data_IF_223973837623
#
_entry.id   IF_223973837623
#
_cell.length_a   1.000
_cell.length_b   1.000
_cell.length_c   1.000
_cell.angle_alpha   90.00
_cell.angle_beta   90.00
_cell.angle_gamma   90.00
#
_symmetry.space_group_name_H-M   'P 1'
#
loop_
_entity.id
_entity.type
_entity.pdbx_description
1 polymer ?
#
# COMPACT_ATOMS: atom_id res chain seq x y z
N UNK A 1 28.92 4.17 1.73
CA UNK A 1 27.86 4.75 0.59
C UNK A 1 26.70 2.99 0.66
N UNK A 2 25.43 2.95 0.88
CA UNK A 2 24.31 2.29 0.44
C UNK A 2 24.24 2.64 -0.71
N UNK A 3 24.35 1.21 -1.84
CA UNK A 3 24.32 1.19 -2.95
C UNK A 3 22.35 0.97 -3.07
N UNK A 4 22.19 2.57 -3.50
CA UNK A 4 20.75 2.05 -3.63
C UNK A 4 20.33 1.65 -4.64
N UNK A 5 20.45 0.51 -4.99
CA UNK A 5 19.85 -0.22 -6.04
C UNK A 5 18.53 0.53 -7.10
N UNK A 6 18.47 1.17 -7.84
CA UNK A 6 17.75 1.64 -8.39
C UNK A 6 16.24 0.91 -8.38
N UNK A 7 15.09 1.48 -7.84
CA UNK A 7 14.16 0.66 -7.76
C UNK A 7 13.71 0.40 -9.43
N UNK A 8 12.82 -0.93 -9.96
CA UNK A 8 12.53 -1.02 -11.09
C UNK A 8 11.22 -0.39 -10.92
N UNK A 9 10.83 0.08 -11.98
CA UNK A 9 9.58 0.35 -12.06
C UNK A 9 8.29 0.01 -13.79
N UNK A 10 7.77 -0.64 -14.11
CA UNK A 10 7.33 -0.38 -14.80
C UNK A 10 5.34 0.26 -15.03
N UNK A 11 6.70 1.39 -15.79
CA UNK A 11 5.30 2.42 -16.26
C UNK A 11 4.34 1.88 -17.66
N UNK A 12 2.69 1.98 -17.50
CA UNK A 12 1.84 1.16 -18.38
C UNK A 12 0.72 2.45 -18.89
N UNK A 13 1.00 2.79 -20.41
CA UNK A 13 -0.50 3.96 -20.80
C UNK A 13 -0.01 3.45 -22.18
N UNK A 14 -1.23 3.46 -22.95
CA UNK A 14 -1.01 3.45 -24.28
C UNK A 14 -0.86 4.90 -25.09
N UNK A 15 -0.84 6.26 -24.17
CA UNK A 15 -0.56 7.27 -24.40
C UNK A 15 1.17 7.55 -24.63
N UNK A 16 2.21 7.57 -25.86
CA UNK A 16 3.44 7.58 -25.46
C UNK A 16 3.85 8.98 -24.84
N UNK A 17 3.30 9.90 -24.99
CA UNK A 17 3.53 11.52 -24.29
C UNK A 17 3.12 11.43 -22.69
N UNK A 18 2.26 10.55 -22.38
CA UNK A 18 1.92 10.54 -20.97
C UNK A 18 2.88 9.40 -20.10
N UNK A 19 3.65 8.29 -21.20
CA UNK A 19 4.89 7.61 -21.01
C UNK A 19 6.01 8.55 -20.31
N UNK A 20 6.23 9.24 -21.74
CA UNK A 20 7.21 9.65 -21.59
C UNK A 20 7.29 10.77 -20.39
N UNK A 21 6.41 11.47 -20.16
CA UNK A 21 6.01 12.65 -18.87
C UNK A 21 6.28 11.78 -17.44
N UNK A 22 5.59 10.78 -17.29
CA UNK A 22 5.84 9.57 -16.19
C UNK A 22 7.15 9.58 -16.25
N UNK A 23 7.60 9.11 -17.17
CA UNK A 23 9.23 8.22 -17.11
C UNK A 23 9.98 9.30 -17.13
N UNK A 24 9.92 10.45 -17.20
CA UNK A 24 10.78 11.49 -17.55
C UNK A 24 10.92 12.03 -15.40
N UNK A 25 9.75 11.93 -14.91
CA UNK A 25 9.49 12.50 -13.49
C UNK A 25 10.22 11.30 -13.07
N UNK A 26 10.08 9.96 -13.27
CA UNK A 26 10.44 9.42 -12.00
C UNK A 26 11.77 8.72 -12.20
N UNK A 27 12.74 9.00 -13.27
CA UNK A 27 13.84 9.22 -13.60
C UNK A 27 14.45 9.62 -12.86
N UNK A 28 14.25 11.24 -12.54
CA UNK A 28 14.39 12.60 -12.21
C UNK A 28 14.83 12.09 -10.76
N UNK A 29 12.91 11.42 -9.89
CA UNK A 29 13.64 10.69 -8.68
C UNK A 29 14.53 9.82 -8.22
N UNK A 30 15.16 8.98 -8.93
CA UNK A 30 16.61 7.93 -8.95
C UNK A 30 15.74 6.47 -9.30
N UNK A 31 14.48 6.50 -9.91
CA UNK A 31 13.81 5.63 -10.57
C UNK A 31 14.46 4.52 -12.30
N UNK A 32 13.93 3.38 -12.42
CA UNK A 32 14.26 2.58 -13.31
C UNK A 32 13.50 2.53 -13.77
N UNK A 33 13.18 3.28 -14.87
CA UNK A 33 11.52 2.85 -15.48
C UNK A 33 11.67 1.96 -17.19
N UNK A 34 10.49 1.28 -17.21
CA UNK A 34 10.60 0.64 -17.98
C UNK A 34 8.94 0.64 -18.48
N UNK A 35 8.99 1.22 -19.74
CA UNK A 35 7.48 1.41 -20.34
C UNK A 35 6.90 0.44 -21.11
N UNK A 36 5.98 0.33 -20.60
CA UNK A 36 5.21 -0.53 -21.34
C UNK A 36 3.92 0.39 -22.47
N UNK A 37 3.20 -0.54 -23.04
CA UNK A 37 2.22 0.54 -24.28
C UNK A 37 0.68 -0.43 -24.08
N UNK A 38 0.94 -1.02 -23.42
CA UNK A 38 -0.53 -1.76 -23.50
C UNK A 38 -0.51 -3.20 -22.48
N UNK A 39 -1.51 -3.66 -21.94
CA UNK A 39 -1.52 -4.79 -20.79
C UNK A 39 -0.47 -6.41 -21.09
N UNK A 40 -0.77 -6.64 -22.83
CA UNK A 40 0.40 -7.46 -22.54
C UNK A 40 1.49 -7.25 -22.97
N UNK A 41 2.03 -6.40 -22.67
CA UNK A 41 3.08 -5.84 -23.07
C UNK A 41 3.61 -6.21 -21.52
N UNK A 42 2.82 -5.59 -20.61
CA UNK A 42 3.01 -5.87 -18.80
C UNK A 42 3.25 -7.01 -18.68
N UNK A 43 2.55 -7.66 -18.83
CA UNK A 43 2.11 -9.10 -18.49
C UNK A 43 3.73 -9.92 -19.38
N UNK A 44 4.21 -9.91 -20.49
CA UNK A 44 5.48 -10.34 -20.99
C UNK A 44 6.56 -9.76 -20.30
N UNK A 45 6.50 -8.51 -19.93
CA UNK A 45 7.58 -7.61 -19.31
C UNK A 45 7.59 -8.73 -17.63
N UNK A 46 6.43 -9.07 -17.17
CA UNK A 46 6.46 -9.50 -16.07
C UNK A 46 7.33 -10.86 -15.88
N UNK A 47 7.19 -11.90 -17.07
CA UNK A 47 7.94 -12.80 -17.53
C UNK A 47 9.79 -12.69 -17.06
N UNK A 48 9.78 -11.42 -17.63
CA UNK A 48 11.13 -11.56 -17.95
C UNK A 48 11.87 -10.51 -17.37
N UNK A 49 11.08 -9.75 -16.15
CA UNK A 49 11.41 -8.78 -15.22
C UNK A 49 10.75 -8.80 -13.48
N UNK A 50 11.73 -8.38 -12.81
CA UNK A 50 10.50 -8.62 -11.64
C UNK A 50 11.02 -6.65 -11.17
N UNK A 51 9.81 -6.52 -11.70
CA UNK A 51 9.63 -5.08 -11.01
C UNK A 51 9.56 -4.79 -9.28
N UNK A 52 9.47 -3.55 -8.91
CA UNK A 52 9.31 -3.54 -7.45
C UNK A 52 7.99 -2.52 -7.41
N UNK A 53 7.35 -1.40 -8.43
CA UNK A 53 6.34 -0.89 -8.80
C UNK A 53 6.16 -1.35 -10.07
N UNK A 54 4.08 -1.53 -10.29
CA UNK A 54 3.57 -1.33 -11.42
C UNK A 54 2.91 -0.03 -11.63
N UNK A 55 3.22 1.07 -12.06
CA UNK A 55 2.35 2.08 -12.66
C UNK A 55 1.57 1.96 -13.58
N UNK A 56 -0.37 1.96 -13.64
CA UNK A 56 -0.77 1.15 -14.65
C UNK A 56 -2.11 1.95 -14.92
N UNK A 57 -2.40 2.30 -16.08
CA UNK A 57 -3.20 2.94 -16.63
C UNK A 57 -4.45 1.41 -16.85
N UNK A 58 -5.58 2.60 -16.62
CA UNK A 58 -6.92 0.96 -17.06
C UNK A 58 -7.36 1.25 -18.35
N UNK A 59 -6.98 2.79 -19.21
CA UNK A 59 -7.50 2.58 -20.59
C UNK A 59 -6.56 2.40 -21.49
N UNK A 60 -6.34 0.86 -21.78
CA UNK A 60 -5.05 0.69 -22.96
C UNK A 60 -5.27 -0.22 -23.99
N UNK A 61 -6.21 -0.06 -24.29
CA UNK A 61 -6.58 -1.12 -26.01
C UNK A 61 -7.47 -1.90 -25.19
N UNK A 62 -6.56 -3.10 -26.03
CA UNK A 62 -7.40 -4.65 -26.01
C UNK A 62 -7.28 -5.30 -24.53
N UNK A 63 -6.50 -5.05 -23.87
CA UNK A 63 -6.43 -5.27 -22.58
C UNK A 63 -6.52 -4.12 -21.52
N UNK A 64 -7.38 -4.16 -20.84
CA UNK A 64 -7.72 -3.20 -19.90
C UNK A 64 -6.49 -3.55 -18.69
N UNK A 65 -6.47 -2.07 -18.14
CA UNK A 65 -5.83 -2.23 -16.65
C UNK A 65 -6.21 -2.70 -15.64
N UNK A 66 -7.78 -2.95 -15.56
CA UNK A 66 -7.98 -3.84 -14.12
C UNK A 66 -7.94 -5.17 -14.88
N UNK A 67 -7.85 -5.96 -16.32
CA UNK A 67 -7.88 -7.41 -16.18
C UNK A 67 -6.25 -7.65 -16.11
N UNK A 68 -5.42 -6.70 -16.11
CA UNK A 68 -4.08 -6.98 -15.66
C UNK A 68 -4.00 -6.85 -14.55
N UNK A 69 -4.41 -5.99 -13.70
CA UNK A 69 -4.19 -6.28 -12.15
C UNK A 69 -4.53 -6.97 -11.82
N UNK A 70 -6.00 -7.55 -11.63
CA UNK A 70 -6.39 -9.24 -11.64
C UNK A 70 -5.86 -9.72 -11.50
N UNK A 71 -4.79 -9.94 -13.22
CA UNK A 71 -4.44 -11.13 -13.75
C UNK A 71 -2.56 -11.05 -12.35
N UNK A 72 -2.02 -10.01 -12.12
CA UNK A 72 -1.22 -9.98 -11.51
C UNK A 72 -1.20 -10.49 -9.90
N UNK A 73 -2.81 -9.97 -9.27
CA UNK A 73 -3.30 -9.98 -7.95
C UNK A 73 -2.95 -11.56 -7.83
N UNK A 74 -3.41 -12.73 -9.06
CA UNK A 74 -3.91 -14.18 -8.97
C UNK A 74 -3.26 -14.65 -9.28
N UNK A 75 -1.46 -14.32 -9.76
CA UNK A 75 -0.28 -14.81 -9.72
C UNK A 75 0.63 -14.78 -8.44
N UNK A 76 0.75 -16.28 -7.95
CA UNK A 76 1.55 -15.68 -6.50
C UNK A 76 2.82 -15.55 -6.69
N UNK A 77 3.34 -15.28 -7.85
CA UNK A 77 4.93 -14.50 -8.23
C UNK A 77 4.49 -13.13 -8.60
N UNK A 78 3.56 -12.42 -8.48
CA UNK A 78 3.50 -11.09 -8.87
C UNK A 78 2.74 -10.08 -8.15
N UNK A 79 2.04 -11.56 -7.45
CA UNK A 79 0.84 -10.89 -6.36
C UNK A 79 1.18 -9.76 -5.23
N UNK A 80 2.59 -10.15 -4.95
CA UNK A 80 3.28 -9.44 -3.65
C UNK A 80 3.82 -8.30 -4.22
N UNK A 81 3.40 -7.50 -5.89
CA UNK A 81 4.34 -6.30 -6.48
C UNK A 81 3.06 -5.49 -6.02
N UNK A 82 3.38 -4.14 -5.68
CA UNK A 82 2.76 -3.24 -5.41
C UNK A 82 2.37 -2.42 -6.84
N UNK A 83 0.81 -2.14 -6.98
CA UNK A 83 0.14 -1.65 -8.22
C UNK A 83 -0.64 -0.29 -7.90
N UNK A 84 0.27 0.79 -8.73
CA UNK A 84 -0.93 2.20 -8.63
C UNK A 84 -1.54 2.20 -10.09
N UNK A 85 -2.54 2.33 -9.38
CA UNK A 85 -3.73 2.73 -11.07
C UNK A 85 -3.61 4.22 -11.35
N UNK A 86 -3.36 4.75 -12.71
CA UNK A 86 -3.56 5.94 -12.92
C UNK A 86 -4.36 6.11 -13.85
N UNK A 87 -5.67 6.52 -13.85
CA UNK A 87 -6.35 6.72 -14.75
C UNK A 87 -7.49 7.83 -15.07
N UNK A 88 -7.93 8.82 -16.03
CA UNK A 88 -9.14 9.51 -16.32
C UNK A 88 -10.04 9.46 -15.70
N UNK A 89 -10.59 8.25 -15.42
CA UNK A 89 -11.97 7.85 -14.71
C UNK A 89 -12.09 8.02 -13.35
N UNK A 90 -12.95 9.06 -12.34
CA UNK A 90 -12.39 9.37 -10.94
C UNK A 90 -13.61 8.90 -10.62
N UNK A 91 -14.52 7.56 -11.43
CA UNK A 91 -15.94 7.15 -10.65
C UNK A 91 -15.85 6.46 -9.10
N UNK A 92 -16.73 6.42 -7.97
CA UNK A 92 -16.67 5.53 -7.21
C UNK A 92 -15.97 4.13 -7.24
N UNK A 93 -17.02 3.81 -8.41
CA UNK A 93 -17.26 2.14 -8.78
C UNK A 93 -15.81 1.30 -9.15
N UNK A 94 -15.06 2.08 -10.51
CA UNK A 94 -14.04 1.88 -10.39
C UNK A 94 -13.44 1.90 -9.89
N UNK A 95 -12.98 3.24 -8.98
CA UNK A 95 -12.67 3.05 -7.53
C UNK A 95 -12.16 1.87 -6.71
N UNK A 96 -13.57 1.63 -6.36
CA UNK A 96 -13.29 0.40 -5.17
C UNK A 96 -13.42 -0.87 -6.28
N UNK A 97 -13.12 -1.12 -7.71
CA UNK A 97 -13.46 -2.15 -8.00
C UNK A 97 -11.63 -2.68 -7.72
N UNK A 98 -10.96 -1.72 -8.32
CA UNK A 98 -9.37 -1.56 -8.43
C UNK A 98 -8.69 -2.26 -6.81
N UNK A 99 -9.45 -1.02 -5.70
CA UNK A 99 -9.01 -1.42 -4.34
C UNK A 99 -9.57 -2.80 -3.92
N UNK A 100 -10.56 -3.24 -4.06
CA UNK A 100 -11.00 -4.82 -4.12
C UNK A 100 -10.19 -5.71 -4.76
N UNK A 101 -9.62 -5.36 -6.29
CA UNK A 101 -8.57 -6.47 -6.40
C UNK A 101 -7.00 -6.34 -6.34
N UNK A 102 -6.91 -5.23 -5.04
CA UNK A 102 -5.53 -5.32 -4.21
C UNK A 102 -4.44 -4.22 -5.00
N UNK A 103 -4.85 -3.24 -5.52
CA UNK A 103 -4.55 -1.82 -6.21
C UNK A 103 -4.14 -1.90 -4.50
N UNK A 104 -2.86 -1.11 -4.92
CA UNK A 104 -2.34 -0.18 -3.77
C UNK A 104 -2.67 1.51 -3.48
N UNK A 105 -2.23 1.98 -4.72
CA UNK A 105 -3.23 3.75 -5.25
C UNK A 105 -3.52 3.63 -6.39
N UNK A 106 -4.73 4.99 -6.16
CA UNK A 106 -5.27 4.89 -7.57
C UNK A 106 -4.89 6.90 -7.47
N UNK A 107 -4.20 7.40 -8.72
CA UNK A 107 -3.43 8.42 -9.00
C UNK A 107 -4.72 8.60 -9.98
N UNK A 108 -6.05 9.77 -10.03
CA UNK A 108 -6.73 10.52 -11.19
C UNK A 108 -5.69 11.25 -12.27
N UNK A 109 -5.93 11.12 -13.47
CA UNK A 109 -5.28 12.39 -14.29
C UNK A 109 -5.67 13.52 -14.24
N UNK A 110 -5.41 14.09 -14.20
CA UNK A 110 -3.75 14.46 -14.60
C UNK A 110 -2.90 14.74 -13.41
N UNK A 111 -2.00 13.25 -13.68
CA UNK A 111 -0.85 13.23 -12.82
C UNK A 111 0.07 14.58 -12.63
N UNK A 112 0.26 14.83 -11.51
CA UNK A 112 1.19 16.04 -10.86
C UNK A 112 2.42 15.15 -10.46
N UNK A 113 3.52 15.87 -9.53
CA UNK A 113 4.69 15.64 -9.10
C UNK A 113 4.61 15.44 -7.53
N UNK A 114 3.20 15.57 -7.03
CA UNK A 114 2.98 15.91 -5.89
C UNK A 114 2.76 14.75 -5.91
N UNK A 115 0.96 13.98 -6.35
CA UNK A 115 0.55 13.00 -6.54
C UNK A 115 1.38 11.53 -6.38
N UNK A 116 2.54 12.24 -7.81
CA UNK A 116 3.18 10.33 -7.76
C UNK A 116 4.59 10.78 -6.53
N UNK A 117 5.18 11.59 -6.22
CA UNK A 117 6.27 11.35 -4.64
C UNK A 117 5.29 10.41 -3.52
N UNK A 118 3.75 11.01 -3.08
CA UNK A 118 3.13 10.19 -2.11
C UNK A 118 2.62 9.00 -2.45
N UNK A 119 2.31 8.54 -3.92
CA UNK A 119 1.86 7.20 -4.10
C UNK A 119 3.72 6.53 -3.99
N UNK A 120 4.34 6.86 -4.60
CA UNK A 120 5.53 6.18 -4.15
C UNK A 120 6.28 6.26 -3.20
N UNK A 121 5.95 6.73 -2.02
CA UNK A 121 6.37 7.73 -0.84
C UNK A 121 5.68 5.65 -0.20
N UNK A 122 4.39 5.95 -0.81
CA UNK A 122 3.37 4.60 0.20
C UNK A 122 3.90 3.47 -0.09
N UNK A 123 4.48 3.06 -2.05
CA UNK A 123 5.14 1.86 -1.70
C UNK A 123 6.37 1.63 -1.66
N UNK A 124 7.15 2.67 -1.25
CA UNK A 124 8.47 2.34 -0.46
C UNK A 124 8.55 2.38 0.80
N UNK A 125 7.42 2.96 1.35
CA UNK A 125 6.82 2.58 3.10
C UNK A 125 6.70 0.74 2.76
N UNK A 126 5.95 0.65 1.99
CA UNK A 126 5.30 -0.60 1.63
C UNK A 126 6.46 -1.95 1.17
N UNK A 127 7.18 -1.99 0.43
CA UNK A 127 8.32 -2.55 -0.57
C UNK A 127 9.26 -2.61 1.33
N UNK A 128 9.74 -1.85 1.79
CA UNK A 128 10.44 -1.88 2.85
C UNK A 128 9.68 -3.02 3.65
N UNK A 129 8.62 -3.03 4.12
CA UNK A 129 7.47 -3.26 4.72
C UNK A 129 7.29 -4.85 4.36
N UNK A 130 7.22 -5.43 2.90
CA UNK A 130 6.84 -6.61 2.50
C UNK A 130 8.66 -7.40 2.53
N UNK A 131 9.87 -7.44 2.42
CA UNK A 131 11.04 -7.36 2.94
C UNK A 131 11.05 -8.02 4.39
N UNK A 132 9.57 -7.46 5.38
CA UNK A 132 9.47 -7.54 6.69
C UNK A 132 9.02 -8.82 6.93
N UNK A 133 9.12 -10.21 8.14
CA UNK A 133 9.27 -11.15 8.29
C UNK A 133 7.75 -11.42 8.24
N UNK A 134 6.62 -10.48 8.42
CA UNK A 134 5.19 -10.42 8.40
C UNK A 134 4.16 -10.05 7.57
N UNK A 135 3.24 -10.83 7.35
CA UNK A 135 2.07 -10.19 6.70
C UNK A 135 1.18 -9.64 6.99
N UNK A 136 0.67 -8.75 6.44
CA UNK A 136 -0.31 -7.34 6.33
C UNK A 136 -1.84 -7.74 5.83
N UNK A 137 -2.53 -7.84 7.07
CA UNK A 137 -3.56 -7.75 6.38
C UNK A 137 -4.87 -6.44 6.54
N UNK A 138 -5.68 -6.50 5.46
CA UNK A 138 -6.41 -5.29 5.80
C UNK A 138 -7.77 -5.73 6.64
N UNK A 139 -8.24 -4.68 8.56
CA UNK A 139 -8.67 -4.64 9.11
C UNK A 139 -8.85 -3.11 9.64
N UNK A 140 -10.07 -3.25 9.44
CA UNK A 140 -10.82 -2.25 10.24
C UNK A 140 -11.06 -2.51 12.23
N UNK A 141 -9.92 -1.82 12.72
CA UNK A 141 -10.00 -2.48 14.06
C UNK A 141 -10.31 -1.16 15.21
N UNK A 142 -10.62 -0.81 15.99
CA UNK A 142 -10.97 0.32 16.88
C UNK A 142 -9.51 0.43 17.58
N UNK A 143 -8.91 1.35 17.77
CA UNK A 143 -7.93 1.26 18.58
C UNK A 143 -7.85 2.72 19.36
N UNK A 144 -7.23 2.61 20.61
CA UNK A 144 -6.99 4.03 21.77
C UNK A 144 -5.48 4.20 21.35
N UNK A 145 -5.17 5.43 20.88
CA UNK A 145 -3.39 5.97 20.33
C UNK A 145 -3.17 7.04 21.40
N UNK A 146 -1.96 6.93 22.15
CA UNK A 146 -1.86 8.11 22.75
C UNK A 146 -0.75 8.75 22.36
N UNK A 147 -0.64 10.00 21.63
CA UNK A 147 0.19 10.99 21.66
C UNK A 147 0.30 12.39 22.29
N UNK A 148 1.34 12.74 23.31
CA UNK A 148 1.50 13.70 23.67
C UNK A 148 0.43 13.65 25.02
N UNK A 149 0.41 12.49 25.67
CA UNK A 149 -0.54 12.11 26.99
C UNK A 149 -2.04 11.95 26.56
N UNK A 150 -2.50 12.63 25.02
CA UNK A 150 -3.98 13.14 25.02
C UNK A 150 -4.19 11.69 24.37
N UNK A 151 -5.69 10.75 24.91
CA UNK A 151 -6.00 9.58 24.03
C UNK A 151 -7.17 10.06 23.19
N UNK A 152 -6.54 9.05 21.92
CA UNK A 152 -7.31 9.12 20.56
C UNK A 152 -8.29 8.05 20.37
N UNK A 153 -9.39 8.03 19.92
CA UNK A 153 -9.97 6.60 19.59
C UNK A 153 -10.03 6.69 17.99
N UNK A 154 -9.19 5.71 17.30
CA UNK A 154 -9.02 5.47 15.87
C UNK A 154 -9.29 4.24 15.55
N UNK A 155 -9.19 4.29 14.18
CA UNK A 155 -9.61 3.15 13.41
C UNK A 155 -8.08 2.36 12.75
N UNK A 156 -7.50 1.47 12.75
CA UNK A 156 -6.53 0.60 11.71
C UNK A 156 -7.26 0.60 10.07
N UNK A 157 -6.57 0.55 9.63
CA UNK A 157 -6.75 0.16 8.01
C UNK A 157 -6.02 -1.10 7.80
N UNK A 158 -5.10 -1.38 8.17
CA UNK A 158 -4.06 -2.48 7.80
C UNK A 158 -3.58 -2.56 9.29
N UNK A 159 -3.26 -3.82 9.45
CA UNK A 159 -2.08 -4.27 10.62
C UNK A 159 -1.30 -5.47 10.14
N UNK A 160 0.04 -5.16 11.03
CA UNK A 160 0.74 -6.64 10.81
C UNK A 160 1.64 -6.70 12.20
N UNK A 161 2.56 -7.62 12.63
CA UNK A 161 3.52 -7.63 13.62
C UNK A 161 4.28 -6.55 13.83
N UNK A 162 4.42 -5.99 12.79
CA UNK A 162 5.66 -4.96 13.12
C UNK A 162 4.90 -4.00 12.97
N UNK A 163 3.71 -3.09 12.49
CA UNK A 163 3.44 -1.91 12.32
C UNK A 163 1.73 -1.86 11.65
N UNK A 164 1.04 -0.44 11.75
CA UNK A 164 -0.28 -0.15 11.47
C UNK A 164 0.05 0.80 10.43
N UNK A 165 -1.62 0.69 9.71
CA UNK A 165 -1.78 1.93 9.16
C UNK A 165 -2.82 2.65 9.87
N UNK A 166 -3.28 3.54 10.56
CA UNK A 166 -3.85 3.88 11.30
C UNK A 166 -4.73 5.50 10.52
N UNK A 167 -6.27 5.40 10.42
CA UNK A 167 -6.96 6.56 10.02
C UNK A 167 -6.80 7.54 11.01
N UNK A 168 -6.41 8.53 10.51
CA UNK A 168 -6.74 10.37 11.39
C UNK A 168 -7.03 11.44 9.93
N UNK A 169 -7.88 12.35 10.27
CA UNK A 169 -7.97 13.40 9.15
C UNK A 169 -6.90 13.91 9.25
N UNK A 170 -6.02 14.29 10.11
CA UNK A 170 -5.29 14.96 10.72
C UNK A 170 -4.12 14.15 11.41
N UNK A 171 -3.23 13.56 10.72
CA UNK A 171 -2.30 12.60 10.84
C UNK A 171 -1.14 13.17 12.11
N UNK A 172 -0.61 12.56 13.40
CA UNK A 172 0.47 12.93 13.34
C UNK A 172 1.72 12.94 12.49
N UNK A 173 2.32 13.95 12.88
CA UNK A 173 3.79 14.26 12.20
C UNK A 173 4.41 13.14 12.22
N UNK A 174 5.51 12.76 10.72
CA UNK A 174 6.49 11.95 10.64
C UNK A 174 7.37 12.28 11.82
N UNK A 175 7.84 10.78 12.44
CA UNK A 175 8.82 11.21 13.60
C UNK A 175 7.90 10.81 15.44
N UNK A 176 6.60 11.23 15.00
CA UNK A 176 5.89 11.70 16.37
C UNK A 176 5.93 9.78 17.02
N UNK A 177 6.35 9.78 18.46
CA UNK A 177 6.11 8.69 18.80
C UNK A 177 4.90 8.02 19.81
N UNK A 178 4.01 7.32 19.77
CA UNK A 178 2.68 7.38 19.89
C UNK A 178 2.98 5.99 20.81
N UNK A 179 1.83 5.52 21.72
CA UNK A 179 1.34 3.97 22.49
C UNK A 179 -0.08 4.01 22.04
N UNK A 180 -0.07 2.53 21.74
CA UNK A 180 -1.50 1.77 21.17
C UNK A 180 -2.01 1.13 22.04
N UNK A 181 -3.03 1.23 21.76
CA UNK A 181 -3.44 -0.39 22.64
C UNK A 181 -4.41 -1.02 22.26
N UNK A 182 -4.06 -1.92 21.43
CA UNK A 182 -5.15 -3.01 20.13
C UNK A 182 -6.22 -4.15 20.86
N UNK A 183 -6.85 -3.77 21.40
CA UNK A 183 -8.00 -4.98 21.66
C UNK A 183 -7.77 -6.18 20.76
N UNK A 184 -7.87 -7.42 21.26
CA UNK A 184 -7.94 -8.75 20.53
C UNK A 184 -9.55 -9.36 21.47
N UNK A 185 -9.67 -10.28 20.74
CA UNK A 185 -10.85 -11.05 20.62
C UNK A 185 -11.12 -11.73 22.07
N UNK A 186 -10.18 -11.94 23.51
CA UNK A 186 -10.96 -12.11 24.46
C UNK A 186 -10.58 -11.14 25.68
N UNK A 187 -11.24 -9.96 25.03
CA UNK A 187 -11.25 -8.54 26.44
C UNK A 187 -10.03 -8.54 26.32
N UNK A 188 -8.71 -9.12 26.29
CA UNK A 188 -7.58 -8.48 26.06
C UNK A 188 -7.21 -7.82 25.80
N UNK A 189 -6.25 -6.71 25.24
CA UNK A 189 -5.34 -6.02 24.75
C UNK A 189 -4.06 -5.53 24.60
N UNK A 190 -2.92 -5.80 23.57
CA UNK A 190 -1.97 -5.28 23.61
C UNK A 190 -1.22 -4.03 23.58
N UNK A 191 -0.25 -3.56 24.48
CA UNK A 191 0.10 -2.05 24.35
C UNK A 191 1.25 -1.99 23.76
N UNK A 192 1.42 -1.49 22.80
CA UNK A 192 2.61 -1.24 21.41
C UNK A 192 3.10 0.30 21.70
N UNK A 193 4.28 0.52 21.18
CA UNK A 193 4.76 1.46 21.17
C UNK A 193 5.60 1.38 19.73
N UNK A 194 5.34 2.88 19.23
CA UNK A 194 5.42 2.98 17.70
C UNK A 194 5.82 4.67 17.28
N UNK A 195 6.22 4.31 15.97
CA UNK A 195 6.66 6.05 15.72
C UNK A 195 6.27 6.47 14.34
N UNK A 196 5.82 7.02 13.93
CA UNK A 196 5.11 7.57 12.72
C UNK A 196 6.40 7.64 11.73
N UNK A 197 6.37 6.75 10.90
CA UNK A 197 7.15 6.29 9.84
C UNK A 197 6.78 7.09 8.48
N UNK A 198 4.93 7.48 8.53
CA UNK A 198 4.80 7.97 7.30
C UNK A 198 3.26 8.42 7.54
N UNK A 199 2.83 10.01 6.56
CA UNK A 199 1.46 10.47 6.83
C UNK A 199 1.10 11.19 5.49
N UNK A 200 -0.34 10.53 5.58
CA UNK A 200 -1.18 10.09 4.32
C UNK A 200 -2.19 11.15 4.44
N UNK A 201 -2.26 12.71 3.59
CA UNK A 201 -3.08 13.40 4.19
C UNK A 201 -4.79 13.14 2.85
N UNK A 202 -5.40 14.39 2.86
CA UNK A 202 -6.17 14.14 1.90
C UNK A 202 -6.50 14.72 0.82
N UNK A 203 -5.07 15.16 0.11
CA UNK A 203 -4.83 15.56 -0.93
C UNK A 203 -4.80 14.55 -2.36
N UNK A 204 -5.47 14.65 -2.77
CA UNK A 204 -5.78 13.47 -4.16
C UNK A 204 -5.54 12.22 -4.23
N UNK A 205 -5.37 11.53 -3.02
CA UNK A 205 -5.88 10.15 -2.33
C UNK A 205 -7.37 9.30 -2.23
N UNK A 206 -7.35 7.98 -2.75
CA UNK A 206 -8.49 7.35 -2.71
C UNK A 206 -8.73 6.81 -1.10
N UNK A 207 -7.34 6.30 -0.82
CA UNK A 207 -7.58 6.16 0.61
C UNK A 207 -7.57 6.75 1.65
N UNK A 208 -8.23 6.67 2.84
CA UNK A 208 -8.44 7.93 4.15
C UNK A 208 -6.91 8.50 4.62
N UNK A 209 -7.04 9.72 4.76
CA UNK A 209 -5.84 10.42 5.31
C UNK A 209 -5.46 9.40 6.47
N UNK A 210 -4.02 9.69 6.98
CA UNK A 210 -3.85 8.42 7.61
C UNK A 210 -2.26 8.56 8.00
N UNK A 211 -1.83 7.77 9.10
CA UNK A 211 -0.54 7.64 9.10
C UNK A 211 -0.06 6.32 9.52
N UNK A 212 1.46 5.58 8.73
CA UNK A 212 1.63 4.43 9.52
C UNK A 212 2.91 4.43 9.79
N UNK A 213 2.71 3.51 10.83
CA UNK A 213 2.69 3.40 12.27
C UNK A 213 4.18 2.26 12.10
N UNK A 214 5.19 2.22 12.76
CA UNK A 214 6.50 1.21 13.00
C UNK A 214 6.24 1.16 14.29
N UNK A 215 5.90 -0.41 15.23
CA UNK A 215 6.25 -0.68 16.25
C UNK A 215 7.52 -0.74 16.48
N UNK A 216 8.04 0.22 17.72
CA UNK A 216 8.86 0.01 18.32
C UNK A 216 9.15 -0.82 19.55
N UNK A 217 9.94 -0.78 20.33
CA UNK A 217 10.05 -1.96 21.63
C UNK A 217 9.12 -2.94 21.57
N UNK A 218 9.41 -3.70 20.45
CA UNK A 218 8.41 -4.84 20.68
C UNK A 218 8.82 -6.01 20.95
N UNK A 219 8.20 -6.80 21.73
CA UNK A 219 9.23 -8.21 22.32
C UNK A 219 8.54 -9.08 21.37
N UNK A 220 9.37 -10.15 21.51
CA UNK A 220 8.92 -11.64 20.82
C UNK A 220 7.84 -12.05 21.03
N UNK A 221 7.39 -12.14 22.46
CA UNK A 221 5.76 -12.42 23.10
C UNK A 221 5.47 -11.37 22.51
N UNK A 222 5.21 -10.12 22.52
CA UNK A 222 4.12 -9.63 21.76
C UNK A 222 3.98 -9.70 20.24
N UNK A 223 5.05 -10.07 19.40
CA UNK A 223 5.25 -10.75 18.07
C UNK A 223 4.26 -11.72 18.04
N UNK A 224 4.94 -12.62 18.75
CA UNK A 224 3.77 -13.90 18.66
C UNK A 224 2.46 -13.69 19.07
N UNK A 225 1.95 -12.82 19.94
CA UNK A 225 0.34 -12.42 20.35
C UNK A 225 -0.56 -11.68 18.87
N UNK A 226 0.76 -11.04 17.71
CA UNK A 226 -0.22 -10.38 17.25
C UNK A 226 -0.06 -11.43 15.65
N UNK A 227 0.99 -12.48 15.96
CA UNK A 227 0.92 -13.55 14.60
C UNK A 227 0.17 -14.60 14.73
N UNK A 228 -0.24 -14.58 15.77
CA UNK A 228 -1.17 -15.66 16.69
C UNK A 228 -3.17 -15.08 16.12
N UNK A 229 -2.87 -13.94 16.79
CA UNK A 229 -4.00 -12.93 16.09
C UNK A 229 -4.62 -12.58 14.80
N UNK A 230 -3.77 -12.45 13.90
CA UNK A 230 -3.48 -12.15 13.02
C UNK A 230 -3.82 -13.41 11.77
N UNK A 231 -3.44 -14.36 12.73
CA UNK A 231 -4.05 -15.77 11.84
C UNK A 231 -5.34 -16.57 11.99
N UNK A 232 -5.55 -15.91 13.56
CA UNK A 232 -6.85 -16.25 13.52
C UNK A 232 -8.36 -15.45 12.60
N UNK A 233 -7.47 -14.61 12.25
CA UNK A 233 -8.64 -13.44 11.70
C UNK A 233 -8.54 -13.69 10.57
N UNK A 234 -7.21 -14.09 9.75
CA UNK A 234 -7.57 -14.71 8.38
C UNK A 234 -8.11 -16.13 7.96
N UNK A 235 -8.20 -17.17 9.50
CA UNK A 235 -8.79 -18.63 9.44
C UNK A 235 -10.01 -18.18 9.26
N UNK A 236 -10.62 -17.01 10.20
CA UNK A 236 -12.33 -17.06 10.44
C UNK A 236 -13.12 -16.07 8.97
N UNK A 237 -11.80 -14.98 8.05
CA UNK A 237 -12.36 -15.13 7.20
C UNK A 237 -12.51 -15.91 5.87
N UNK A 238 -11.79 -16.85 6.10
CA UNK A 238 -11.89 -18.12 5.43
C UNK A 238 -13.11 -19.08 5.48
N UNK A 239 -13.38 -19.22 6.68
CA UNK A 239 -15.17 -19.70 6.86
C UNK A 239 -16.24 -19.49 6.72
N UNK A 240 -16.14 -18.53 6.50
CA UNK A 240 -17.10 -16.85 5.90
C UNK A 240 -17.36 -17.05 4.80
N UNK A 241 -16.19 -17.67 3.89
CA UNK A 241 -16.35 -17.29 2.27
C UNK A 241 -16.87 -18.58 1.65
N UNK A 242 -16.83 -19.96 3.07
CA UNK A 242 -17.74 -21.40 2.75
C UNK A 242 -18.94 -21.46 3.11
N UNK A 243 -19.64 -20.44 3.40
CA UNK A 243 -21.16 -20.85 3.70
C UNK A 243 -21.68 -20.10 2.58
#
# INVERSE_FOLDING_TARGET
MKDYKANKIIVADDNENALMFIGLLLKRLGYNVIPARNGLEVLKLLTLVKPDIIMLDIAMGTVDGIAVLEHIKKDRQTSDIPVIMVSGDSSTEIIAQCKTLGCIDYITKPLTVEKLQLALEWCNVLADWTKRKHPRISLEKKVIVIHEGIPYNLYTETLSAGGAFIRKKDPFPKGSHIQITLPLHDESAVQLQGEVVFVKDLFGHIFPPGMGIKFTDITDHDIAILKNYLEQIIAGDMLDQLE
#
